data_IF_124398212594
#
_entry.id   IF_124398212594
#
_cell.length_a   1.000
_cell.length_b   1.000
_cell.length_c   1.000
_cell.angle_alpha   90.00
_cell.angle_beta   90.00
_cell.angle_gamma   90.00
#
_symmetry.space_group_name_H-M   'P 1'
#
loop_
_entity.id
_entity.type
_entity.pdbx_description
1 polymer ?
#
# COMPACT_ATOMS: atom_id res chain seq x y z
N UNK A 1 10.28 -0.75 10.16
CA UNK A 1 9.52 -1.10 9.63
C UNK A 1 8.89 -0.61 9.00
N UNK A 2 7.91 -1.00 7.67
CA UNK A 2 7.74 0.13 6.56
C UNK A 2 5.97 -0.87 6.35
N UNK A 3 5.09 0.12 5.88
CA UNK A 3 3.38 0.18 6.28
C UNK A 3 3.63 -0.21 4.91
N UNK A 4 2.58 -0.82 3.52
CA UNK A 4 2.26 -1.26 2.65
C UNK A 4 1.28 -1.63 2.29
N UNK A 5 0.92 -1.32 1.26
CA UNK A 5 -0.53 -1.87 0.53
C UNK A 5 -0.52 -2.12 -1.07
N UNK A 6 -1.66 -3.24 -1.29
CA UNK A 6 -1.37 -3.61 -2.61
C UNK A 6 -3.24 -2.77 -2.28
N UNK A 7 -3.11 -2.60 -4.19
CA UNK A 7 -4.47 -2.13 -4.07
C UNK A 7 -4.86 -3.51 -5.43
N UNK A 8 -6.25 -3.75 -4.63
CA UNK A 8 -6.69 -5.23 -5.40
C UNK A 8 -7.89 -4.85 -6.42
N UNK A 9 -8.92 -3.42 -6.30
CA UNK A 9 -9.67 -3.07 -7.59
C UNK A 9 -9.24 -2.97 -8.64
N UNK A 10 -7.95 -2.63 -9.05
CA UNK A 10 -7.45 -2.75 -10.18
C UNK A 10 -7.23 -4.43 -10.77
N UNK A 11 -7.18 -5.05 -11.32
CA UNK A 11 -6.35 -6.43 -11.73
C UNK A 11 -5.89 -6.41 -13.19
N UNK A 12 -4.84 -5.97 -12.77
CA UNK A 12 -3.27 -6.30 -14.03
C UNK A 12 -3.02 -7.56 -13.43
N UNK A 13 -2.69 -8.32 -14.72
CA UNK A 13 -2.58 -9.65 -14.73
C UNK A 13 -0.98 -9.70 -15.09
N UNK A 14 -0.30 -8.52 -14.88
CA UNK A 14 1.23 -8.51 -15.36
C UNK A 14 1.95 -7.66 -14.31
N UNK A 15 1.00 -6.56 -13.51
CA UNK A 15 1.78 -6.12 -12.44
C UNK A 15 0.64 -6.07 -11.28
N UNK A 16 1.48 -5.78 -10.00
CA UNK A 16 0.85 -5.64 -8.76
C UNK A 16 0.99 -4.42 -8.35
N UNK A 17 -0.08 -3.42 -8.42
CA UNK A 17 -0.11 -1.76 -7.70
C UNK A 17 0.46 -1.86 -6.08
N UNK A 18 1.81 -1.72 -5.79
CA UNK A 18 2.28 -1.93 -4.16
C UNK A 18 2.33 -0.19 -4.13
N UNK A 19 1.94 0.03 -2.84
CA UNK A 19 2.25 0.90 -2.47
C UNK A 19 2.89 0.90 -0.71
N UNK A 20 3.56 2.40 -0.86
CA UNK A 20 4.25 2.60 0.56
C UNK A 20 3.94 3.69 1.36
N UNK A 21 3.37 3.37 2.57
CA UNK A 21 3.40 4.80 3.73
C UNK A 21 4.17 6.31 3.49
N UNK A 22 4.55 7.11 3.12
CA UNK A 22 4.85 7.98 3.22
C UNK A 22 4.52 9.27 4.52
N UNK A 23 4.74 8.72 5.82
CA UNK A 23 4.81 9.62 6.88
C UNK A 23 4.99 10.75 6.92
N UNK A 24 5.37 11.49 6.17
CA UNK A 24 6.28 12.84 6.15
C UNK A 24 4.24 13.24 5.24
N UNK A 25 4.19 13.13 4.77
CA UNK A 25 2.94 13.62 3.83
C UNK A 25 1.50 13.15 4.25
N UNK A 26 1.53 11.54 4.66
CA UNK A 26 0.88 10.80 5.04
C UNK A 26 -0.16 10.36 3.51
N UNK A 27 0.45 10.09 2.96
CA UNK A 27 -0.23 9.38 1.44
C UNK A 27 1.02 7.88 1.29
N UNK A 28 -0.07 7.50 0.46
CA UNK A 28 0.60 5.76 -0.01
C UNK A 28 1.00 6.18 -1.01
N UNK A 29 2.39 6.17 -1.45
CA UNK A 29 2.66 6.07 -3.05
C UNK A 29 2.89 4.88 -3.65
N UNK A 30 2.93 4.71 -4.86
CA UNK A 30 3.49 3.57 -5.51
C UNK A 30 4.66 3.77 -5.40
N UNK A 31 5.27 2.18 -5.85
CA UNK A 31 6.58 2.08 -5.53
C UNK A 31 7.21 2.35 -6.79
N UNK A 32 6.29 1.98 -7.96
CA UNK A 32 7.12 2.08 -9.73
C UNK A 32 6.79 3.37 -9.91
N UNK A 33 5.79 4.00 -9.48
CA UNK A 33 5.22 5.21 -9.53
C UNK A 33 4.60 6.47 -8.97
N UNK A 34 5.13 7.30 -8.71
CA UNK A 34 5.19 8.31 -7.23
C UNK A 34 4.28 9.55 -7.89
N UNK A 35 3.88 9.58 -9.13
CA UNK A 35 2.76 10.32 -9.15
C UNK A 35 0.89 9.53 -8.99
N UNK A 36 1.30 8.21 -8.68
CA UNK A 36 -0.04 7.46 -8.36
C UNK A 36 0.20 7.51 -7.22
N UNK A 37 -0.69 7.96 -6.51
CA UNK A 37 -0.57 7.53 -4.86
C UNK A 37 -2.25 7.95 -3.63
N UNK A 38 -2.42 7.51 -2.82
CA UNK A 38 -3.92 7.40 -1.94
C UNK A 38 -3.32 8.47 -0.68
N UNK A 39 -4.49 8.94 -0.26
CA UNK A 39 -4.72 9.70 1.50
C UNK A 39 -4.60 8.29 2.51
N UNK A 40 -3.80 7.98 3.39
CA UNK A 40 -3.70 7.34 4.19
C UNK A 40 -4.93 6.64 4.63
N UNK A 41 -6.18 7.77 4.70
CA UNK A 41 -7.42 7.97 5.42
C UNK A 41 -8.34 6.68 4.10
N UNK A 42 -7.95 6.58 2.94
CA UNK A 42 -8.41 6.13 1.79
C UNK A 42 -7.97 4.62 1.89
N UNK A 43 -6.79 4.56 1.94
CA UNK A 43 -6.39 3.02 1.98
C UNK A 43 -6.32 2.27 3.06
N UNK A 44 -6.80 2.81 3.94
CA UNK A 44 -6.81 2.50 5.76
C UNK A 44 -8.53 1.82 5.84
N UNK A 45 -9.48 2.72 4.71
CA UNK A 45 -11.13 2.33 4.97
C UNK A 45 -11.68 1.96 3.80
N UNK A 46 -11.02 1.43 2.57
CA UNK A 46 -11.35 1.04 1.70
C UNK A 46 -10.80 -0.61 1.52
N UNK A 47 -12.08 -1.25 1.23
CA UNK A 47 -11.39 -2.84 1.33
C UNK A 47 -10.71 -3.61 0.13
N UNK A 48 -10.42 -2.96 -0.67
CA UNK A 48 -10.16 -3.04 -2.11
C UNK A 48 -7.91 -2.72 -1.78
N UNK A 49 -8.19 -2.52 -0.84
CA UNK A 49 -6.95 -2.11 -0.13
C UNK A 49 -6.25 -3.75 1.05
N UNK A 50 -5.27 -4.18 0.35
CA UNK A 50 -4.73 -5.33 1.42
C UNK A 50 -3.21 -4.56 1.95
N UNK A 51 -3.44 -4.20 3.09
CA UNK A 51 -2.13 -3.58 4.18
C UNK A 51 -1.62 -4.77 5.06
N UNK A 52 -0.04 -3.98 4.57
CA UNK A 52 1.00 -5.25 5.43
C UNK A 52 1.99 -4.23 6.12
N UNK A 53 2.64 -5.14 6.80
CA UNK A 53 4.06 -4.63 7.74
C UNK A 53 5.27 -5.03 6.97
N UNK A 54 6.11 -4.21 6.67
CA UNK A 54 7.60 -5.22 6.46
C UNK A 54 8.69 -5.34 7.75
N UNK A 55 9.08 -6.18 7.94
CA UNK A 55 10.14 -6.42 8.86
C UNK A 55 11.10 -7.00 8.76
N UNK A 56 12.13 -6.67 8.41
CA UNK A 56 13.50 -7.66 8.22
C UNK A 56 13.12 -8.42 6.44
N UNK A 57 12.39 -8.08 5.94
CA UNK A 57 12.16 -8.52 4.28
C UNK A 57 10.92 -9.57 4.59
N UNK A 58 10.45 -9.47 5.67
CA UNK A 58 9.53 -10.71 5.40
C UNK A 58 7.73 -9.70 5.84
N UNK A 59 6.80 -10.11 5.06
CA UNK A 59 5.80 -9.14 5.11
C UNK A 59 4.59 -9.91 6.12
N UNK A 60 3.91 -9.22 6.52
CA UNK A 60 2.96 -9.83 7.70
C UNK A 60 2.00 -9.25 7.64
N UNK A 61 0.52 -9.32 7.05
CA UNK A 61 -0.71 -9.04 7.02
C UNK A 61 -1.20 -8.05 8.40
N UNK A 62 -1.54 -7.04 7.99
CA UNK A 62 -1.89 -6.20 8.99
C UNK A 62 -3.51 -6.50 9.44
N UNK A 63 -3.50 -7.15 10.61
CA UNK A 63 -4.95 -7.72 10.75
C UNK A 63 -5.73 -6.81 11.84
N UNK A 64 -7.02 -6.16 11.71
CA UNK A 64 -7.10 -5.05 12.19
C UNK A 64 -7.41 -5.81 14.38
#
# INVERSE_FOLDING_TARGET
MKIRAIFTGDVRFDQCPVFELNNKTNYFEMIIDKEIKYEKVVVEEDEEFLIFEIQNDIATMKNE
#
